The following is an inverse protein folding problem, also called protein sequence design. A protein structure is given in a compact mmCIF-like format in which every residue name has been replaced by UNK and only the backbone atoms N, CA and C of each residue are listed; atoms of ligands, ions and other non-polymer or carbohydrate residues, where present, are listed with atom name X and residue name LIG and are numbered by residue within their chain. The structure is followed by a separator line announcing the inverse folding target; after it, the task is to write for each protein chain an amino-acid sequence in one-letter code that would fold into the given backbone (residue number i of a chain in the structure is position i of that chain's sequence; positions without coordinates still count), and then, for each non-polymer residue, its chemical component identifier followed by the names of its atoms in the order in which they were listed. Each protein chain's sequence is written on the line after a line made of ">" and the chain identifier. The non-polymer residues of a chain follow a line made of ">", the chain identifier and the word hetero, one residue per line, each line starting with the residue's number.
data_IF_212908867695
#
_entry.id   IF_212908867695
#
_cell.length_a   1.000
_cell.length_b   1.000
_cell.length_c   1.000
_cell.angle_alpha   90.00
_cell.angle_beta   90.00
_cell.angle_gamma   90.00
#
_symmetry.space_group_name_H-M   'P 1'
#
loop_
_entity.id
_entity.type
_entity.pdbx_description
1 polymer ?
#
# COMPACT_ATOMS: atom_id res chain seq x y z
N UNK A 1 17.48 6.35 -0.79
CA UNK A 1 17.20 5.11 0.86
C UNK A 1 15.91 5.79 1.20
N UNK A 2 15.31 6.95 1.29
CA UNK A 2 14.36 7.58 2.02
C UNK A 2 13.70 7.84 0.90
N UNK A 3 13.67 8.52 -0.39
CA UNK A 3 13.26 8.73 -1.70
C UNK A 3 12.58 7.82 -2.52
N UNK A 4 13.34 6.89 -2.18
CA UNK A 4 13.02 5.53 -2.94
C UNK A 4 11.92 4.77 -2.66
N UNK A 5 11.94 4.80 -1.16
CA UNK A 5 10.82 3.99 -0.32
C UNK A 5 9.23 5.10 -0.52
N UNK A 6 9.43 6.45 -0.45
CA UNK A 6 8.38 7.03 -0.78
C UNK A 6 8.14 6.89 -1.93
N UNK A 7 8.94 6.67 -3.48
CA UNK A 7 8.24 6.60 -4.60
C UNK A 7 7.92 5.38 -4.98
N UNK A 8 8.37 4.59 -4.01
CA UNK A 8 7.35 3.41 -4.05
C UNK A 8 6.37 2.90 -3.54
N UNK A 9 5.94 3.77 -2.21
CA UNK A 9 4.50 4.27 -1.92
C UNK A 9 3.40 4.55 -2.73
N UNK A 10 4.23 5.85 -3.33
CA UNK A 10 3.35 6.81 -4.08
C UNK A 10 2.42 5.85 -5.58
N UNK A 11 3.62 4.99 -5.96
CA UNK A 11 3.35 3.64 -7.48
C UNK A 11 2.35 3.02 -6.49
N UNK A 12 2.47 2.62 -5.47
CA UNK A 12 1.59 0.96 -4.93
C UNK A 12 0.36 2.21 -5.08
N UNK A 13 -0.36 3.39 -4.19
CA UNK A 13 -0.91 4.18 -4.08
C UNK A 13 -2.09 4.05 -5.43
N UNK A 14 -0.88 4.54 -6.60
CA UNK A 14 -1.39 4.97 -8.16
C UNK A 14 -1.86 3.80 -8.45
N UNK A 15 -1.11 2.64 -8.17
CA UNK A 15 -1.73 0.82 -8.97
C UNK A 15 -3.20 0.52 -8.34
N UNK A 16 -3.68 0.57 -7.13
CA UNK A 16 -4.77 0.54 -6.17
C UNK A 16 -5.86 0.77 -6.42
N UNK A 17 -5.86 2.35 -6.23
CA UNK A 17 -6.48 3.53 -6.49
C UNK A 17 -7.03 4.16 -7.76
N UNK A 18 -5.86 3.88 -8.77
CA UNK A 18 -5.62 5.08 -9.46
C UNK A 18 -4.66 5.80 -9.58
N UNK A 19 -4.67 6.56 -11.11
CA UNK A 19 -3.19 7.88 -10.89
C UNK A 19 -3.88 8.90 -10.31
N UNK A 20 -5.71 9.65 -10.48
CA UNK A 20 -5.69 10.34 -9.90
C UNK A 20 -6.42 10.55 -8.41
N UNK A 21 -7.04 8.96 -8.10
CA UNK A 21 -7.13 8.85 -6.52
C UNK A 21 -5.85 8.39 -5.62
N UNK A 22 -5.02 8.20 -5.88
CA UNK A 22 -3.61 7.39 -5.41
C UNK A 22 -3.18 7.95 -4.18
N UNK A 23 -2.81 9.57 -4.85
CA UNK A 23 -2.19 10.18 -3.92
C UNK A 23 -3.46 11.05 -2.67
N UNK A 24 -4.18 11.14 -3.13
CA UNK A 24 -5.32 11.43 -2.15
C UNK A 24 -6.26 10.32 -1.19
N UNK A 25 -5.71 9.28 -1.38
CA UNK A 25 -5.48 7.86 -0.83
C UNK A 25 -4.90 7.68 0.40
N UNK A 26 -3.58 7.89 -0.44
CA UNK A 26 -2.55 7.78 0.24
C UNK A 26 -2.25 8.97 1.62
N UNK A 27 -2.54 10.30 1.11
CA UNK A 27 -2.37 11.13 2.32
C UNK A 27 -3.65 11.40 3.01
N UNK A 28 -4.70 10.52 3.14
CA UNK A 28 -6.06 10.85 3.88
C UNK A 28 -5.91 10.59 4.88
N UNK A 29 -6.23 11.37 5.80
CA UNK A 29 -6.27 11.51 8.18
C UNK A 29 -7.82 11.45 7.84
N UNK A 30 -7.68 10.89 8.85
CA UNK A 30 -9.09 10.21 9.86
C UNK A 30 -8.97 11.61 10.44
N UNK A 31 -10.75 11.63 10.66
CA UNK A 31 -11.50 12.15 11.91
C UNK A 31 -10.58 12.03 13.09
N UNK A 32 -10.82 13.33 13.95
CA UNK A 32 -10.13 13.30 15.15
C UNK A 32 -11.08 12.29 16.10
N UNK A 33 -10.75 11.68 16.56
CA UNK A 33 -10.84 10.77 18.34
C UNK A 33 -11.31 9.43 17.25
N UNK A 34 -11.32 9.03 16.38
CA UNK A 34 -11.69 7.94 15.60
C UNK A 34 -9.86 7.12 15.28
N UNK A 35 -10.12 5.79 15.18
CA UNK A 35 -8.35 4.83 15.58
C UNK A 35 -8.04 5.05 13.89
N UNK A 36 -7.07 4.38 13.41
CA UNK A 36 -6.04 5.13 12.91
C UNK A 36 -6.23 4.34 11.46
N UNK A 37 -6.99 2.78 11.78
CA UNK A 37 -7.44 1.83 10.96
C UNK A 37 -9.04 1.16 11.82
N UNK A 38 -9.57 0.25 10.98
CA UNK A 38 -10.83 -0.07 11.80
C UNK A 38 -9.86 -1.68 11.82
N UNK A 39 -9.32 -2.16 10.87
CA UNK A 39 -8.49 -3.58 11.14
C UNK A 39 -7.08 -4.07 11.25
N UNK A 40 -6.55 -3.92 12.56
CA UNK A 40 -4.89 -3.90 12.66
C UNK A 40 -4.38 -5.44 12.59
N UNK A 41 -5.26 -6.19 12.08
CA UNK A 41 -4.88 -7.24 11.23
C UNK A 41 -4.53 -7.18 9.90
N UNK A 42 -5.37 -6.67 9.50
CA UNK A 42 -5.37 -6.44 8.04
C UNK A 42 -3.80 -5.15 7.88
N UNK A 43 -3.41 -4.35 8.83
CA UNK A 43 -2.82 -3.24 8.83
C UNK A 43 -1.29 -3.95 8.67
N UNK A 44 -0.94 -5.30 9.72
CA UNK A 44 0.01 -5.74 10.21
C UNK A 44 0.77 -6.61 9.12
N UNK A 45 -0.72 -7.17 8.27
CA UNK A 45 -0.09 -8.59 6.61
C UNK A 45 0.36 -7.02 6.22
N UNK A 46 -0.86 -6.21 5.38
CA UNK A 46 -0.37 -5.42 4.31
C UNK A 46 1.36 -4.84 4.26
N UNK A 47 1.91 -4.06 5.44
CA UNK A 47 2.85 -3.88 6.22
C UNK A 47 4.14 -4.84 6.12
N UNK A 48 3.22 -6.03 6.81
CA UNK A 48 4.63 -7.33 6.71
C UNK A 48 4.88 -7.60 4.96
N UNK A 49 3.73 -7.94 4.43
CA UNK A 49 3.89 -8.37 2.83
C UNK A 49 4.34 -7.46 1.71
N UNK A 50 4.53 -5.78 2.28
CA UNK A 50 5.05 -4.52 1.78
C UNK A 50 6.68 -4.44 1.80
N UNK A 51 7.23 -4.71 2.81
CA UNK A 51 8.18 -4.63 3.44
C UNK A 51 9.58 -5.44 2.50
N UNK A 52 9.14 -6.46 2.18
CA UNK A 52 10.18 -7.43 1.36
C UNK A 52 10.86 -6.86 0.05
N UNK A 53 9.30 -6.42 -0.37
CA UNK A 53 9.64 -5.95 -1.75
C UNK A 53 10.10 -4.11 -1.96
N UNK A 54 10.64 -3.39 -0.61
CA UNK A 54 10.85 -2.66 -0.72
C UNK A 54 12.80 -2.63 -0.56
N UNK A 55 13.09 -3.78 -0.53
CA UNK A 55 14.56 -3.96 -0.88
C UNK A 55 14.56 -3.81 -2.43
N UNK A 56 15.80 -3.28 -2.82
CA UNK A 56 16.35 -2.66 -4.20
C UNK A 56 16.36 -3.96 -5.08
N UNK A 57 16.69 -4.91 -4.41
CA UNK A 57 17.44 -6.37 -5.31
C UNK A 57 16.01 -7.13 -5.93
N UNK A 58 14.60 -7.10 -5.28
CA UNK A 58 13.47 -7.51 -5.91
C UNK A 58 12.89 -6.83 -7.12
N UNK A 59 13.33 -6.18 -6.91
CA UNK A 59 12.26 -5.25 -8.29
C UNK A 59 12.38 -5.42 -9.41
N UNK A 60 13.18 -6.57 -9.60
CA UNK A 60 14.24 -7.30 -10.99
C UNK A 60 12.90 -7.90 -11.89
N UNK A 61 11.37 -8.62 -10.83
CA UNK A 61 10.45 -9.50 -11.06
C UNK A 61 9.28 -8.91 -11.20
N UNK A 62 8.26 -8.58 -11.94
CA UNK A 62 7.34 -8.57 -11.54
C UNK A 62 6.29 -9.73 -11.03
N UNK A 63 5.91 -9.38 -9.33
CA UNK A 63 4.83 -10.36 -9.21
C UNK A 63 3.08 -10.36 -8.96
N UNK A 64 3.09 -11.65 -8.69
CA UNK A 64 1.58 -11.24 -9.56
C UNK A 64 0.66 -10.79 -8.80
N UNK A 65 0.67 -9.58 -8.11
CA UNK A 65 0.35 -8.86 -6.84
C UNK A 65 -1.25 -8.57 -6.91
N UNK A 66 -1.64 -8.91 -8.46
CA UNK A 66 -3.28 -8.23 -8.63
C UNK A 66 -4.14 -9.94 -7.24
N UNK A 67 -3.54 -10.69 -6.63
CA UNK A 67 -3.99 -11.65 -6.17
C UNK A 67 -4.75 -11.40 -4.44
N UNK A 68 -4.12 -10.68 -3.98
CA UNK A 68 -4.64 -9.76 -2.57
C UNK A 68 -5.79 -8.90 -2.60
N UNK A 69 -5.37 -8.05 -3.78
CA UNK A 69 -5.87 -6.69 -3.92
C UNK A 69 -7.71 -6.87 -4.20
N UNK A 70 -7.85 -8.20 -4.83
CA UNK A 70 -9.07 -8.66 -5.70
C UNK A 70 -9.24 -8.98 -3.75
N UNK A 71 -9.18 -9.63 -3.47
CA UNK A 71 -9.71 -10.07 -1.84
C UNK A 71 -9.95 -9.36 -0.82
N UNK A 72 -9.51 -8.37 -1.07
CA UNK A 72 -9.85 -6.95 0.04
C UNK A 72 -10.91 -6.02 -0.53
N UNK A 73 -11.26 -6.02 -1.91
CA UNK A 73 -12.47 -5.56 -2.85
C UNK A 73 -13.49 -6.44 -3.02
N UNK A 74 -13.59 -7.44 -2.34
CA UNK A 74 -14.61 -8.61 -2.93
C UNK A 74 -15.05 -8.90 -1.18
N UNK A 75 -14.95 -8.01 0.01
CA UNK A 75 -15.83 -8.02 1.27
C UNK A 75 -16.30 -6.93 1.66
#
# INVERSE_FOLDING_TARGET
>A
HRKHLDSSIDFIGKLVFGFDKGPSMLGAVRGSGQPLVDDWYCLKTMVSETIPYLNPIDMQHPPLFLFPIELTLLY
#
